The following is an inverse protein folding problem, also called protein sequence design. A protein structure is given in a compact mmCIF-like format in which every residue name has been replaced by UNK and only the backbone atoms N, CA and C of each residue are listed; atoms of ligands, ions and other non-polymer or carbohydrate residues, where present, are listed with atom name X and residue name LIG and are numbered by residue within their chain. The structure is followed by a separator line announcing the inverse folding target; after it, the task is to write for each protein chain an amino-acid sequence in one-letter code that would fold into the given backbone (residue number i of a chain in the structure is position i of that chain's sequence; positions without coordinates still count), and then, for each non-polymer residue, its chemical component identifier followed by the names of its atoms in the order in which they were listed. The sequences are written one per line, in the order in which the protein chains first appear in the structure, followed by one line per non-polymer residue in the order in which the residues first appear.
data_IF_069626559677
#
_entry.id   IF_069626559677
#
_cell.length_a   1.000
_cell.length_b   1.000
_cell.length_c   1.000
_cell.angle_alpha   90.00
_cell.angle_beta   90.00
_cell.angle_gamma   90.00
#
_symmetry.space_group_name_H-M   'P 1'
#
loop_
_entity.id
_entity.type
_entity.pdbx_description
1 polymer ?
#
# COMPACT_ATOMS: atom_id res chain seq x y z
N UNK A 1 38.85 2.89 5.24
CA UNK A 1 38.29 2.16 5.48
C UNK A 1 38.25 2.01 3.68
N UNK A 2 39.00 1.45 2.66
CA UNK A 2 38.40 1.79 1.66
C UNK A 2 38.02 0.69 0.94
N UNK A 3 37.13 0.96 0.89
CA UNK A 3 35.30 -0.19 -0.08
C UNK A 3 36.32 0.06 -1.31
N UNK A 4 36.54 -0.98 -2.19
CA UNK A 4 36.51 -0.74 -3.78
C UNK A 4 35.24 -0.64 -4.01
N UNK A 5 34.94 -0.01 -5.06
CA UNK A 5 33.09 0.69 -5.09
C UNK A 5 33.13 -0.25 -6.60
N UNK A 6 32.40 -1.90 -5.91
CA UNK A 6 31.93 -2.99 -6.29
C UNK A 6 30.90 -2.27 -7.57
N UNK A 7 30.40 -3.41 -8.72
CA UNK A 7 29.12 -3.22 -9.33
C UNK A 7 28.03 -3.06 -8.46
N UNK A 8 28.37 -3.58 -7.22
CA UNK A 8 26.74 -3.50 -6.46
C UNK A 8 25.98 -2.79 -6.15
N UNK A 9 26.67 -1.32 -6.10
CA UNK A 9 26.30 -0.36 -5.44
C UNK A 9 25.72 0.58 -7.19
N UNK A 10 24.92 1.09 -7.67
CA UNK A 10 24.54 1.89 -8.57
C UNK A 10 24.26 3.14 -8.52
N UNK A 11 24.33 3.49 -7.20
CA UNK A 11 24.24 4.81 -6.97
C UNK A 11 25.44 5.24 -6.63
N UNK A 12 26.29 4.67 -6.29
CA UNK A 12 27.42 4.89 -6.14
C UNK A 12 28.36 5.46 -7.30
N UNK A 13 28.04 5.07 -8.26
CA UNK A 13 28.95 5.17 -10.00
C UNK A 13 28.26 6.32 -9.97
N UNK A 14 26.80 6.64 -9.85
CA UNK A 14 26.34 8.07 -10.05
C UNK A 14 26.94 9.10 -9.28
N UNK A 15 26.60 8.95 -7.89
CA UNK A 15 27.26 9.93 -7.06
C UNK A 15 29.09 9.96 -7.56
N UNK A 16 29.53 9.38 -8.12
CA UNK A 16 30.96 9.17 -8.07
C UNK A 16 30.96 10.49 -9.09
N UNK A 17 30.33 9.98 -10.30
CA UNK A 17 30.52 10.58 -11.58
C UNK A 17 29.81 12.19 -11.73
N UNK A 18 29.19 12.87 -10.70
CA UNK A 18 28.70 13.84 -9.83
C UNK A 18 29.71 14.70 -9.43
N UNK A 19 30.53 13.85 -8.42
CA UNK A 19 31.32 14.26 -7.25
C UNK A 19 32.69 14.43 -8.34
N UNK A 20 33.13 13.85 -9.22
CA UNK A 20 34.31 13.86 -10.17
C UNK A 20 33.66 15.14 -10.99
N UNK A 21 33.05 15.42 -11.38
CA UNK A 21 32.91 16.68 -12.20
C UNK A 21 32.70 17.87 -11.78
N UNK A 22 32.91 18.08 -10.25
CA UNK A 22 32.93 19.06 -9.49
C UNK A 22 34.01 18.94 -9.05
N UNK A 23 34.55 18.09 -8.85
CA UNK A 23 36.61 18.18 -7.96
C UNK A 23 36.90 16.80 -8.66
N UNK A 24 37.87 17.17 -9.63
CA UNK A 24 38.38 16.21 -10.31
C UNK A 24 39.35 15.57 -9.78
N UNK A 25 39.51 15.59 -8.43
CA UNK A 25 40.06 14.12 -7.36
C UNK A 25 39.36 13.08 -7.14
N UNK A 26 40.25 11.99 -7.47
CA UNK A 26 39.44 10.50 -7.32
C UNK A 26 40.21 10.10 -5.74
N UNK A 27 38.83 9.70 -5.46
CA UNK A 27 38.84 8.26 -4.44
C UNK A 27 39.82 7.32 -3.97
N UNK A 28 40.55 7.50 -3.38
CA UNK A 28 41.49 6.36 -3.12
C UNK A 28 40.82 4.95 -3.34
N UNK A 29 41.57 3.65 -3.38
CA UNK A 29 40.82 2.52 -4.18
C UNK A 29 39.80 2.42 -5.59
N UNK A 30 39.83 3.77 -5.93
CA UNK A 30 39.53 3.59 -7.64
C UNK A 30 40.22 2.94 -8.19
N UNK A 31 40.02 1.59 -9.38
CA UNK A 31 40.86 0.90 -10.34
C UNK A 31 40.83 2.42 -11.12
N UNK A 32 41.94 2.71 -11.81
CA UNK A 32 42.75 3.44 -12.87
C UNK A 32 42.15 4.94 -12.71
N UNK A 33 42.35 5.94 -11.36
CA UNK A 33 42.30 7.03 -10.75
C UNK A 33 41.92 8.17 -11.82
N UNK A 34 43.19 7.96 -12.66
CA UNK A 34 43.09 9.10 -13.71
C UNK A 34 42.16 9.10 -14.75
N UNK A 35 42.30 7.71 -15.10
CA UNK A 35 40.89 7.37 -16.03
C UNK A 35 39.86 7.51 -16.31
N UNK A 36 39.33 7.49 -14.92
CA UNK A 36 37.95 7.75 -14.14
C UNK A 36 37.86 8.96 -13.98
N UNK A 37 38.60 9.94 -13.79
CA UNK A 37 38.63 11.68 -13.88
C UNK A 37 38.83 12.01 -15.22
N UNK A 38 39.30 11.70 -16.09
CA UNK A 38 39.33 11.83 -17.46
C UNK A 38 37.73 11.58 -18.11
N UNK A 39 37.01 10.37 -17.86
CA UNK A 39 35.92 10.13 -18.27
C UNK A 39 34.95 10.77 -17.27
N UNK A 40 34.80 11.25 -16.44
CA UNK A 40 34.02 12.18 -15.77
C UNK A 40 33.98 13.83 -16.03
N UNK A 41 35.06 13.85 -16.89
CA UNK A 41 35.58 15.50 -17.14
C UNK A 41 34.29 16.27 -18.20
N UNK A 42 34.47 17.51 -17.90
CA UNK A 42 33.43 18.53 -18.28
C UNK A 42 33.32 18.46 -19.86
N UNK A 43 34.41 18.43 -20.00
CA UNK A 43 34.82 18.80 -21.90
C UNK A 43 34.37 17.03 -22.59
N UNK A 44 33.88 17.56 -23.31
CA UNK A 44 33.16 15.85 -23.83
C UNK A 44 34.80 15.29 -25.25
N UNK A 45 35.51 16.00 -25.59
CA UNK A 45 36.41 15.94 -26.18
C UNK A 45 37.35 14.73 -25.40
N UNK A 46 37.79 15.35 -24.28
CA UNK A 46 38.83 14.72 -22.75
C UNK A 46 37.29 13.39 -22.44
N UNK A 47 36.24 13.32 -22.76
CA UNK A 47 35.39 12.02 -22.30
C UNK A 47 35.71 11.22 -23.22
N UNK A 48 35.63 11.60 -24.42
CA UNK A 48 35.59 10.91 -25.58
C UNK A 48 36.98 9.85 -25.74
N UNK A 49 38.17 11.10 -25.75
CA UNK A 49 39.70 10.15 -25.97
C UNK A 49 39.24 9.08 -24.51
N UNK A 50 39.47 9.36 -23.25
CA UNK A 50 39.65 8.52 -22.01
C UNK A 50 38.36 7.36 -22.30
N UNK A 51 37.57 7.10 -23.12
CA UNK A 51 36.60 5.97 -23.82
C UNK A 51 37.42 5.25 -24.88
N UNK A 52 38.42 6.09 -25.34
CA UNK A 52 39.46 4.85 -26.39
C UNK A 52 40.04 3.97 -25.49
N UNK A 53 40.67 5.16 -24.10
CA UNK A 53 41.85 4.13 -23.30
C UNK A 53 41.24 3.23 -22.34
N UNK A 54 39.87 3.86 -21.91
CA UNK A 54 39.04 2.50 -21.48
C UNK A 54 38.52 1.37 -21.49
N UNK A 55 39.20 0.86 -23.11
CA UNK A 55 39.27 -0.76 -23.69
C UNK A 55 40.12 -1.22 -22.96
N UNK A 56 39.12 -2.46 -22.05
CA UNK A 56 40.10 -3.58 -21.30
C UNK A 56 39.88 -3.31 -20.29
N UNK A 57 39.66 -1.79 -19.09
CA UNK A 57 39.52 -2.00 -18.29
C UNK A 57 38.01 -2.04 -17.49
N UNK A 58 37.49 -3.14 -17.64
CA UNK A 58 36.43 -4.25 -17.07
C UNK A 58 35.68 -2.96 -15.73
N UNK A 59 36.70 -2.42 -15.03
CA UNK A 59 36.30 -1.72 -13.54
C UNK A 59 35.63 -0.43 -13.85
N UNK A 60 35.81 -0.14 -15.25
CA UNK A 60 35.55 1.64 -15.60
C UNK A 60 33.85 1.06 -16.70
N UNK A 61 33.66 -0.23 -16.61
CA UNK A 61 32.26 -0.50 -17.79
C UNK A 61 30.81 0.27 -16.93
N UNK A 62 30.67 0.65 -15.46
CA UNK A 62 30.07 1.49 -15.10
C UNK A 62 30.07 2.98 -15.08
N UNK A 63 30.91 3.59 -15.36
CA UNK A 63 30.76 4.87 -15.83
C UNK A 63 30.24 4.87 -17.28
N UNK A 64 31.26 3.85 -18.63
CA UNK A 64 30.31 3.77 -19.86
C UNK A 64 29.42 3.98 -19.73
N UNK A 65 28.69 2.63 -18.95
CA UNK A 65 26.90 2.90 -18.95
C UNK A 65 26.64 4.40 -18.67
N UNK A 66 27.21 5.33 -17.63
CA UNK A 66 26.64 6.37 -17.86
C UNK A 66 26.58 7.29 -19.20
N UNK A 67 27.55 7.06 -19.35
CA UNK A 67 27.86 7.99 -20.76
C UNK A 67 27.33 7.14 -22.27
N UNK A 68 27.00 6.12 -22.40
CA UNK A 68 25.87 5.44 -22.90
C UNK A 68 24.35 6.70 -23.74
N UNK A 69 24.56 7.20 -22.27
CA UNK A 69 23.20 8.46 -22.34
C UNK A 69 23.79 9.97 -21.98
N UNK A 70 25.13 10.55 -22.96
CA UNK A 70 25.67 11.39 -22.98
C UNK A 70 25.05 12.44 -23.86
N UNK A 71 24.74 13.28 -23.16
CA UNK A 71 24.34 14.34 -24.54
C UNK A 71 25.38 15.03 -25.71
N UNK A 72 26.13 14.87 -25.55
CA UNK A 72 27.08 14.77 -26.86
C UNK A 72 27.38 13.38 -27.38
N UNK A 73 27.03 13.60 -28.47
CA UNK A 73 27.27 12.40 -29.58
C UNK A 73 27.73 11.49 -29.92
N UNK A 74 29.45 11.84 -30.10
CA UNK A 74 30.54 11.03 -30.23
C UNK A 74 30.50 10.76 -28.68
N UNK A 75 30.92 11.29 -27.88
CA UNK A 75 31.07 10.99 -26.60
C UNK A 75 29.62 9.34 -26.62
N UNK A 76 28.99 9.66 -26.89
CA UNK A 76 27.77 8.77 -26.85
C UNK A 76 27.89 7.40 -27.48
N UNK A 77 28.05 7.32 -28.50
CA UNK A 77 28.32 6.48 -29.85
C UNK A 77 29.56 5.82 -28.82
N UNK A 78 30.54 6.61 -28.87
CA UNK A 78 31.57 5.98 -28.49
C UNK A 78 31.62 4.68 -27.12
N UNK A 79 31.10 5.39 -26.23
CA UNK A 79 29.99 4.71 -25.09
C UNK A 79 29.38 3.17 -25.51
N UNK A 80 28.61 3.75 -26.52
CA UNK A 80 27.77 2.65 -26.93
C UNK A 80 28.79 1.48 -27.56
N UNK A 81 29.47 2.01 -28.60
CA UNK A 81 30.68 0.87 -29.26
C UNK A 81 31.05 0.01 -28.26
N UNK A 82 32.01 0.76 -27.19
CA UNK A 82 32.66 -0.09 -26.22
C UNK A 82 31.83 -0.81 -25.50
N UNK A 83 30.59 -0.53 -24.65
CA UNK A 83 29.83 -1.27 -24.63
C UNK A 83 29.30 -2.13 -24.99
N UNK A 84 29.17 -2.20 -26.36
CA UNK A 84 28.94 -3.97 -26.99
C UNK A 84 30.35 -4.64 -27.14
N UNK A 85 31.06 -4.52 -27.38
CA UNK A 85 32.52 -5.38 -27.22
C UNK A 85 33.23 -5.73 -26.04
N UNK A 86 32.76 -4.96 -24.75
CA UNK A 86 33.26 -5.33 -23.20
C UNK A 86 32.28 -6.22 -22.54
N UNK A 87 30.77 -6.28 -22.59
CA UNK A 87 30.09 -6.87 -21.87
C UNK A 87 29.60 -8.29 -22.72
N UNK A 88 30.05 -9.39 -21.44
CA UNK A 88 29.23 -10.16 -21.62
C UNK A 88 28.54 -10.58 -20.62
N UNK A 89 27.98 -11.95 -20.38
CA UNK A 89 26.95 -12.51 -19.34
C UNK A 89 27.34 -11.81 -18.06
N UNK A 90 28.49 -11.91 -17.71
CA UNK A 90 28.24 -11.90 -16.31
C UNK A 90 28.88 -10.60 -15.84
N UNK A 91 29.17 -9.83 -16.59
CA UNK A 91 28.96 -8.48 -16.47
C UNK A 91 27.78 -7.99 -16.89
N UNK A 92 27.07 -8.17 -17.63
CA UNK A 92 25.41 -7.83 -17.94
C UNK A 92 25.02 -8.10 -16.59
N UNK A 93 25.38 -9.43 -15.72
CA UNK A 93 24.25 -9.49 -14.95
C UNK A 93 24.97 -8.13 -13.54
N UNK A 94 25.91 -7.99 -13.59
CA UNK A 94 26.64 -7.13 -12.54
C UNK A 94 26.12 -5.73 -13.06
N UNK A 95 25.95 -5.08 -14.30
CA UNK A 95 25.50 -3.83 -15.02
C UNK A 95 23.94 -3.65 -14.67
N UNK A 96 23.21 -4.90 -14.57
CA UNK A 96 21.70 -4.54 -14.81
C UNK A 96 21.21 -3.70 -13.84
N UNK A 97 21.54 -4.15 -12.42
CA UNK A 97 20.77 -3.05 -11.46
C UNK A 97 21.26 -1.27 -12.50
N UNK A 98 22.27 -0.91 -12.51
CA UNK A 98 23.02 0.23 -12.56
C UNK A 98 22.24 0.38 -14.29
N UNK A 99 22.03 -0.18 -15.42
CA UNK A 99 21.43 -0.39 -16.75
C UNK A 99 20.07 0.42 -16.68
N UNK A 100 19.22 -0.42 -15.62
CA UNK A 100 17.97 -0.24 -14.95
C UNK A 100 17.65 1.31 -14.48
N UNK A 101 18.34 1.35 -13.27
CA UNK A 101 18.69 2.72 -12.85
C UNK A 101 18.32 4.53 -13.72
N UNK A 102 19.76 3.85 -14.90
CA UNK A 102 19.87 4.67 -15.83
C UNK A 102 19.03 5.30 -17.18
N UNK A 103 18.11 3.63 -17.33
CA UNK A 103 16.92 3.49 -18.35
C UNK A 103 15.78 4.24 -18.41
N UNK A 104 15.64 4.63 -16.92
CA UNK A 104 14.75 6.17 -16.70
C UNK A 104 14.48 7.39 -17.45
N UNK A 105 16.03 7.19 -17.68
CA UNK A 105 16.53 8.78 -18.54
C UNK A 105 16.19 8.84 -19.78
N UNK A 106 15.81 9.87 -20.68
CA UNK A 106 15.36 9.68 -21.73
C UNK A 106 16.30 9.30 -22.80
N UNK A 107 17.59 8.66 -23.05
CA UNK A 107 18.38 7.66 -23.57
C UNK A 107 19.01 6.84 -22.87
N UNK A 108 18.64 6.29 -21.79
CA UNK A 108 18.85 5.13 -21.35
C UNK A 108 18.44 4.03 -22.18
N UNK A 109 17.69 3.71 -23.18
CA UNK A 109 16.74 2.52 -23.34
C UNK A 109 18.22 1.66 -24.51
N UNK A 110 19.18 1.95 -25.17
CA UNK A 110 20.17 1.65 -25.73
C UNK A 110 21.09 0.55 -24.81
N UNK A 111 21.15 0.79 -23.69
CA UNK A 111 21.68 0.14 -22.72
C UNK A 111 20.97 -1.35 -21.77
N UNK A 112 19.81 -0.62 -21.65
CA UNK A 112 18.54 -2.15 -21.05
C UNK A 112 18.94 -2.74 -23.10
N UNK A 113 18.12 -2.09 -23.74
CA UNK A 113 18.01 -3.20 -24.78
C UNK A 113 19.55 -4.02 -25.11
N UNK A 114 20.98 -3.60 -25.45
CA UNK A 114 21.97 -4.00 -25.36
C UNK A 114 21.89 -5.41 -23.94
N UNK A 115 22.03 -4.91 -22.58
CA UNK A 115 21.95 -5.53 -21.92
C UNK A 115 20.76 -7.25 -21.96
N UNK A 116 20.10 -6.67 -22.03
CA UNK A 116 18.80 -7.64 -22.52
C UNK A 116 19.00 -8.75 -23.38
N UNK A 117 19.89 -8.07 -24.56
CA UNK A 117 20.06 -8.96 -25.39
C UNK A 117 21.13 -9.78 -25.18
N UNK A 118 21.79 -9.87 -24.29
CA UNK A 118 23.12 -10.32 -23.70
C UNK A 118 22.72 -11.49 -23.05
N UNK A 119 21.51 -11.08 -21.90
CA UNK A 119 21.28 -12.04 -21.49
C UNK A 119 19.89 -13.16 -21.82
N UNK A 120 19.29 -12.58 -22.75
CA UNK A 120 18.60 -13.83 -23.49
C UNK A 120 19.65 -14.81 -23.41
N UNK A 121 21.09 -15.10 -23.84
CA UNK A 121 21.72 -16.13 -23.98
C UNK A 121 22.30 -16.79 -22.68
N UNK A 122 21.85 -16.09 -21.68
CA UNK A 122 22.40 -16.92 -20.38
C UNK A 122 21.36 -18.02 -19.85
N UNK A 123 22.33 -18.66 -18.92
CA UNK A 123 21.70 -19.55 -18.41
C UNK A 123 20.98 -19.53 -17.24
N UNK A 124 20.03 -20.28 -16.63
CA UNK A 124 19.21 -20.19 -15.56
C UNK A 124 19.83 -19.59 -14.56
N UNK A 125 20.91 -20.33 -14.33
CA UNK A 125 21.93 -20.18 -13.08
C UNK A 125 22.19 -18.61 -12.82
N UNK A 126 22.63 -18.40 -14.22
CA UNK A 126 23.33 -17.02 -14.21
C UNK A 126 22.12 -15.56 -13.39
N UNK A 127 21.18 -16.46 -13.71
CA UNK A 127 19.74 -15.01 -13.51
C UNK A 127 19.81 -15.05 -11.92
N UNK A 128 20.14 -16.12 -11.07
CA UNK A 128 19.74 -16.35 -10.03
C UNK A 128 19.99 -14.93 -9.18
N UNK A 129 21.54 -14.47 -9.05
CA UNK A 129 21.28 -12.91 -8.59
C UNK A 129 20.43 -12.03 -8.99
N UNK A 130 19.54 -12.07 -10.05
CA UNK A 130 18.98 -10.84 -10.62
C UNK A 130 17.62 -10.80 -9.75
N UNK A 131 17.08 -12.59 -10.00
CA UNK A 131 15.52 -13.17 -9.32
C UNK A 131 15.70 -12.54 -7.81
N UNK A 132 16.60 -12.50 -6.67
CA UNK A 132 16.50 -12.22 -5.35
C UNK A 132 16.95 -10.88 -4.97
N UNK A 133 17.38 -9.82 -6.47
CA UNK A 133 17.85 -8.65 -5.94
C UNK A 133 16.90 -7.86 -5.04
N UNK A 134 17.94 -6.82 -3.75
CA UNK A 134 16.93 -6.52 -3.52
C UNK A 134 15.73 -5.13 -4.36
N UNK A 135 16.47 -4.38 -5.37
CA UNK A 135 15.82 -3.57 -5.94
C UNK A 135 14.67 -4.19 -6.88
N UNK A 136 13.62 -4.09 -6.84
CA UNK A 136 12.20 -4.46 -7.46
C UNK A 136 12.21 -4.61 -9.45
N UNK A 137 12.66 -3.28 -9.55
CA UNK A 137 13.22 -3.14 -11.00
C UNK A 137 13.78 -3.76 -12.07
N UNK A 138 14.94 -4.69 -11.02
CA UNK A 138 16.06 -5.77 -11.19
C UNK A 138 15.13 -6.88 -10.98
N UNK A 139 14.18 -7.29 -10.26
CA UNK A 139 13.58 -8.45 -10.20
C UNK A 139 12.17 -8.46 -10.98
N UNK A 140 11.90 -7.53 -11.54
CA UNK A 140 10.89 -7.67 -12.51
C UNK A 140 11.18 -7.34 -14.18
N UNK A 141 12.70 -6.81 -14.13
CA UNK A 141 13.30 -7.41 -15.42
C UNK A 141 13.31 -8.74 -15.55
N UNK A 142 14.02 -9.27 -14.53
CA UNK A 142 14.76 -10.51 -14.64
C UNK A 142 13.40 -11.56 -14.95
N UNK A 143 12.51 -11.70 -14.14
CA UNK A 143 11.06 -12.65 -14.04
C UNK A 143 10.45 -12.33 -15.26
N UNK A 144 10.62 -10.52 -16.61
CA UNK A 144 9.84 -10.55 -18.10
C UNK A 144 11.08 -11.30 -18.34
N UNK A 145 12.53 -11.21 -18.31
CA UNK A 145 13.09 -11.92 -19.58
C UNK A 145 12.93 -13.52 -19.80
N UNK A 146 13.02 -14.14 -18.16
CA UNK A 146 12.67 -15.50 -17.96
C UNK A 146 11.45 -15.92 -18.33
N UNK A 147 10.99 -15.34 -18.64
CA UNK A 147 9.29 -15.68 -19.09
C UNK A 147 8.92 -15.66 -20.44
N UNK A 148 9.77 -14.61 -21.24
CA UNK A 148 9.61 -14.64 -22.87
C UNK A 148 10.58 -15.68 -22.97
N UNK A 149 11.55 -15.86 -22.37
CA UNK A 149 12.58 -16.93 -22.99
C UNK A 149 12.64 -18.35 -22.56
N UNK A 150 11.24 -18.57 -21.43
CA UNK A 150 10.67 -19.55 -21.28
C UNK A 150 12.30 -20.19 -20.27
N UNK A 151 12.89 -19.71 -19.54
CA UNK A 151 14.14 -19.95 -18.76
C UNK A 151 13.91 -20.90 -17.44
N UNK A 152 12.78 -20.38 -16.95
CA UNK A 152 12.13 -20.65 -15.44
C UNK A 152 11.18 -21.91 -15.96
N UNK A 153 10.89 -23.48 -15.14
CA UNK A 153 9.93 -24.67 -15.41
C UNK A 153 8.61 -23.83 -14.84
N UNK A 154 7.68 -23.96 -15.28
CA UNK A 154 6.51 -23.65 -14.35
C UNK A 154 6.15 -23.85 -12.93
N UNK A 155 6.71 -24.63 -11.87
CA UNK A 155 7.12 -25.04 -10.79
C UNK A 155 7.69 -24.17 -10.31
N UNK A 156 8.94 -23.28 -11.13
CA UNK A 156 9.82 -22.55 -10.61
C UNK A 156 9.04 -20.74 -10.59
N UNK A 157 8.29 -20.40 -11.37
CA UNK A 157 7.58 -19.83 -11.55
C UNK A 157 6.79 -19.73 -10.88
N UNK A 158 5.62 -20.68 -10.63
CA UNK A 158 4.81 -20.72 -9.15
C UNK A 158 5.46 -20.39 -8.31
N UNK A 159 6.63 -20.91 -8.11
CA UNK A 159 7.14 -20.47 -6.86
C UNK A 159 7.66 -19.02 -6.70
N UNK A 160 8.17 -18.70 -7.17
CA UNK A 160 8.53 -16.98 -7.47
C UNK A 160 7.22 -16.10 -7.05
N UNK A 161 6.12 -16.86 -7.53
CA UNK A 161 4.46 -15.84 -7.80
C UNK A 161 4.29 -16.15 -6.60
N UNK A 162 4.42 -17.05 -5.68
CA UNK A 162 4.20 -17.08 -4.06
C UNK A 162 5.15 -16.51 -3.02
N UNK A 163 6.37 -15.87 -3.73
CA UNK A 163 7.52 -15.86 -2.50
C UNK A 163 8.26 -14.27 -2.62
N UNK A 164 7.74 -13.84 -4.05
CA UNK A 164 8.11 -12.82 -3.79
C UNK A 164 7.34 -11.38 -3.57
N UNK A 165 7.82 -10.38 -3.03
CA UNK A 165 7.54 -9.33 -2.26
C UNK A 165 6.44 -8.35 -3.07
N UNK A 166 6.72 -8.11 -4.73
CA UNK A 166 6.59 -7.45 -5.51
C UNK A 166 5.40 -8.08 -6.62
N UNK A 167 4.04 -7.17 -6.04
CA UNK A 167 2.94 -8.06 -7.29
C UNK A 167 3.10 -8.00 -8.20
N UNK A 168 3.84 -7.18 -9.34
CA UNK A 168 4.49 -7.12 -10.81
C UNK A 168 4.56 -8.65 -11.07
N UNK A 169 5.65 -8.86 -10.14
CA UNK A 169 6.16 -10.27 -10.73
C UNK A 169 5.23 -11.51 -10.30
N UNK A 170 4.80 -11.48 -9.06
CA UNK A 170 4.15 -12.19 -8.77
C UNK A 170 2.84 -12.68 -9.86
N UNK A 171 1.90 -11.87 -10.37
CA UNK A 171 1.02 -11.97 -11.67
C UNK A 171 1.82 -12.33 -12.76
N UNK A 172 2.91 -11.73 -12.87
CA UNK A 172 3.60 -12.39 -14.51
C UNK A 172 3.54 -13.63 -14.34
N UNK A 173 4.52 -13.88 -13.13
CA UNK A 173 4.93 -15.82 -12.51
C UNK A 173 3.92 -16.52 -12.80
N UNK A 174 2.59 -16.19 -12.10
CA UNK A 174 1.52 -17.31 -11.97
C UNK A 174 0.76 -17.35 -13.38
N UNK A 175 0.59 -16.20 -13.96
CA UNK A 175 0.20 -16.44 -15.32
C UNK A 175 0.85 -17.16 -16.49
N UNK A 176 2.08 -17.02 -16.27
CA UNK A 176 3.28 -17.63 -17.26
C UNK A 176 3.10 -19.36 -16.80
N UNK A 177 3.18 -19.41 -15.44
CA UNK A 177 2.91 -20.68 -15.11
C UNK A 177 1.73 -21.35 -15.30
N UNK A 178 0.82 -20.87 -15.06
CA UNK A 178 -0.59 -21.42 -15.40
C UNK A 178 -0.61 -21.98 -16.91
N UNK A 179 -0.12 -20.85 -18.28
CA UNK A 179 -0.58 -21.07 -19.33
C UNK A 179 0.58 -21.48 -19.57
N UNK A 180 1.45 -22.51 -19.14
CA UNK A 180 2.28 -23.36 -19.39
C UNK A 180 1.80 -24.82 -18.77
N UNK A 181 1.59 -24.86 -17.99
CA UNK A 181 0.66 -26.32 -17.64
C UNK A 181 -0.94 -26.50 -18.70
N UNK A 182 -1.40 -25.31 -18.94
CA UNK A 182 -2.44 -25.63 -19.50
C UNK A 182 -2.18 -26.61 -20.86
N UNK A 183 -1.27 -25.76 -21.73
CA UNK A 183 -0.36 -26.94 -22.70
C UNK A 183 -0.09 -28.22 -22.52
N UNK A 184 0.66 -28.22 -21.09
CA UNK A 184 1.70 -29.47 -21.34
C UNK A 184 1.04 -30.66 -20.09
N UNK A 185 0.10 -29.95 -18.80
CA UNK A 185 -0.35 -30.91 -18.38
C UNK A 185 1.01 -30.55 -16.88
N UNK A 186 0.96 -31.28 -15.88
CA UNK A 186 1.37 -31.46 -14.57
C UNK A 186 0.75 -30.14 -13.47
N UNK A 187 -0.51 -30.08 -13.65
CA UNK A 187 -0.90 -29.04 -12.50
C UNK A 187 0.01 -29.09 -11.41
N UNK A 188 -0.38 -30.52 -10.86
CA UNK A 188 0.76 -30.03 -8.94
C UNK A 188 1.60 -29.42 -8.38
N UNK A 189 2.37 -29.32 -9.73
CA UNK A 189 3.50 -28.32 -9.09
C UNK A 189 3.56 -26.82 -9.75
N UNK A 190 2.20 -26.72 -10.02
CA UNK A 190 2.07 -25.49 -9.78
C UNK A 190 0.79 -24.58 -9.12
N UNK A 191 0.01 -25.43 -8.76
CA UNK A 191 -0.95 -25.54 -7.93
C UNK A 191 -0.73 -25.46 -6.38
N UNK A 192 0.31 -26.47 -6.37
CA UNK A 192 0.43 -26.49 -4.49
C UNK A 192 1.45 -24.86 -3.86
N UNK A 193 2.16 -24.50 -4.83
CA UNK A 193 2.72 -23.30 -4.74
C UNK A 193 2.47 -22.18 -4.58
N UNK A 194 0.85 -21.80 -5.39
CA UNK A 194 -0.36 -20.55 -5.61
C UNK A 194 -0.96 -20.34 -4.97
N UNK A 195 -1.60 -21.87 -4.22
CA UNK A 195 -2.50 -22.37 -3.04
C UNK A 195 -2.45 -21.81 -1.85
N UNK A 196 -1.02 -21.87 -1.60
CA UNK A 196 -0.14 -21.08 -0.46
C UNK A 196 0.48 -20.44 -0.37
N UNK A 197 0.17 -19.29 -1.36
CA UNK A 197 0.80 -18.21 -1.62
C UNK A 197 0.47 -17.15 -0.72
N UNK A 198 1.12 -16.46 -0.28
CA UNK A 198 0.89 -15.21 0.78
C UNK A 198 -0.17 -13.72 0.01
N UNK A 199 0.60 -13.60 -1.37
CA UNK A 199 -0.58 -13.26 -2.08
C UNK A 199 -1.86 -13.60 -2.39
N UNK A 200 -2.83 -12.77 -1.97
CA UNK A 200 -4.67 -13.23 -2.15
C UNK A 200 -4.65 -13.41 -4.03
N UNK A 201 -4.40 -12.48 -4.69
CA UNK A 201 -4.22 -12.66 -6.76
C UNK A 201 -3.22 -13.99 -7.03
N UNK A 202 -2.37 -14.41 -6.04
CA UNK A 202 -1.51 -15.53 -6.90
C UNK A 202 -2.64 -17.22 -6.18
N UNK A 203 -3.04 -16.91 -4.78
CA UNK A 203 -4.35 -17.76 -4.71
C UNK A 203 -5.17 -17.60 -5.31
N UNK A 204 -5.85 -17.01 -5.57
CA UNK A 204 -7.40 -16.65 -6.45
C UNK A 204 -6.69 -17.50 -7.43
N UNK A 205 -5.63 -16.67 -8.73
CA UNK A 205 -5.25 -17.50 -9.43
C UNK A 205 -5.05 -19.40 -9.65
N UNK A 206 -4.30 -19.74 -8.65
CA UNK A 206 -4.38 -20.75 -8.08
C UNK A 206 -5.55 -21.70 -7.97
N UNK A 207 -6.86 -21.28 -7.27
CA UNK A 207 -7.64 -21.57 -6.58
C UNK A 207 -8.98 -21.91 -8.52
N UNK A 208 -8.51 -20.91 -9.29
CA UNK A 208 -9.13 -20.73 -10.33
C UNK A 208 -8.74 -21.93 -11.34
N UNK A 209 -7.75 -22.01 -11.17
CA UNK A 209 -7.11 -23.39 -12.23
C UNK A 209 -7.43 -24.31 -11.72
N UNK A 210 -7.99 -24.84 -10.32
CA UNK A 210 -8.59 -25.97 -10.00
C UNK A 210 -9.35 -26.51 -10.91
N UNK A 211 -10.28 -25.58 -11.28
CA UNK A 211 -11.10 -26.35 -12.89
C UNK A 211 -10.29 -26.84 -13.52
N UNK A 212 -9.85 -26.27 -14.19
CA UNK A 212 -8.54 -26.76 -15.55
C UNK A 212 -7.95 -28.20 -15.19
N UNK A 213 -7.53 -28.01 -14.03
CA UNK A 213 -6.98 -29.42 -12.89
C UNK A 213 -7.90 -30.66 -12.79
N UNK A 214 -8.84 -30.12 -12.83
CA UNK A 214 -10.38 -31.34 -12.74
C UNK A 214 -10.05 -31.87 -11.13
N UNK A 215 -9.97 -31.03 -10.59
CA UNK A 215 -9.52 -30.86 -8.97
C UNK A 215 -10.71 -30.16 -7.98
N UNK A 216 -11.96 -29.88 -8.38
CA UNK A 216 -12.65 -28.42 -8.21
C UNK A 216 -13.55 -28.98 -6.42
N UNK A 217 -13.26 -30.07 -5.82
CA UNK A 217 -13.13 -30.29 -4.83
C UNK A 217 -12.15 -29.75 -4.12
N UNK A 218 -11.16 -29.54 -3.87
CA UNK A 218 -10.58 -28.55 -3.37
C UNK A 218 -10.37 -27.21 -2.96
N UNK A 219 -10.86 -27.06 -4.19
CA UNK A 219 -11.85 -25.10 -3.89
C UNK A 219 -12.63 -25.31 -2.60
N UNK A 220 -13.32 -26.19 -2.32
CA UNK A 220 -14.15 -25.98 -1.23
C UNK A 220 -13.81 -25.52 0.34
N UNK A 221 -12.37 -25.75 0.67
CA UNK A 221 -11.46 -24.70 1.94
C UNK A 221 -11.01 -23.33 1.75
N UNK A 222 -11.36 -22.90 0.71
CA UNK A 222 -11.12 -21.87 0.07
C UNK A 222 -12.13 -20.81 0.38
N UNK A 223 -13.59 -21.44 0.21
CA UNK A 223 -14.89 -20.66 0.78
C UNK A 223 -14.17 -19.62 2.11
N UNK A 224 -13.37 -20.37 3.12
CA UNK A 224 -13.36 -19.73 4.30
C UNK A 224 -12.20 -19.05 3.89
N UNK A 225 -11.27 -18.65 2.83
CA UNK A 225 -10.31 -17.87 2.89
C UNK A 225 -10.08 -16.36 3.36
N UNK A 226 -9.91 -15.57 4.26
CA UNK A 226 -9.83 -14.29 4.83
C UNK A 226 -9.79 -13.26 3.51
N UNK A 227 -9.20 -13.53 2.20
CA UNK A 227 -9.83 -12.40 1.31
C UNK A 227 -11.17 -12.90 0.32
N UNK A 228 -11.78 -11.57 0.11
CA UNK A 228 -12.93 -11.66 -0.75
C UNK A 228 -12.60 -12.36 -1.96
N UNK A 229 -11.57 -11.83 -2.75
CA UNK A 229 -11.14 -12.31 -4.10
C UNK A 229 -11.23 -13.60 -3.86
N UNK A 230 -10.57 -14.31 -3.22
CA UNK A 230 -9.94 -15.87 -3.32
C UNK A 230 -11.37 -16.65 -2.88
N UNK A 231 -12.18 -16.22 -2.08
CA UNK A 231 -14.08 -17.03 -2.22
C UNK A 231 -14.14 -16.59 -3.12
N UNK A 232 -14.54 -15.25 -3.76
CA UNK A 232 -15.14 -15.31 -5.20
C UNK A 232 -14.59 -16.73 -6.25
N UNK A 233 -13.25 -16.63 -5.93
CA UNK A 233 -13.43 -17.59 -7.05
C UNK A 233 -13.62 -19.16 -6.52
N UNK A 234 -13.22 -19.39 -5.34
CA UNK A 234 -13.90 -20.60 -4.78
C UNK A 234 -15.17 -21.01 -4.92
N UNK A 235 -16.35 -19.68 -4.77
CA UNK A 235 -17.66 -20.50 -4.95
C UNK A 235 -17.85 -20.47 -6.37
N UNK A 236 -17.15 -19.11 -7.47
CA UNK A 236 -17.33 -19.71 -8.86
C UNK A 236 -16.70 -21.11 -9.44
N UNK A 237 -15.46 -21.74 -8.61
CA UNK A 237 -14.86 -23.34 -9.19
C UNK A 237 -15.63 -24.21 -8.68
N UNK A 238 -16.53 -24.46 -6.91
CA UNK A 238 -17.45 -24.88 -6.61
C UNK A 238 -18.95 -25.06 -7.41
N UNK A 239 -19.46 -23.78 -7.65
CA UNK A 239 -20.33 -23.87 -8.56
C UNK A 239 -20.19 -24.62 -9.95
N UNK A 240 -18.95 -25.00 -10.43
CA UNK A 240 -18.98 -25.33 -11.63
C UNK A 240 -18.81 -26.66 -11.52
N UNK A 241 -18.59 -27.13 -10.14
CA UNK A 241 -18.19 -29.02 -10.10
C UNK A 241 -19.78 -28.73 -9.60
N UNK A 242 -20.62 -28.46 -9.32
CA UNK A 242 -22.08 -28.86 -9.29
C UNK A 242 -22.66 -28.46 -7.54
N UNK A 243 -21.53 -27.67 -6.84
CA UNK A 243 -21.56 -27.41 -5.20
C UNK A 243 -22.90 -26.22 -4.91
N UNK A 244 -23.12 -26.42 -3.79
CA UNK A 244 -23.71 -25.04 -3.71
C UNK A 244 -22.76 -23.91 -2.57
N UNK A 245 -22.13 -23.47 -3.20
CA UNK A 245 -21.68 -22.37 -1.71
C UNK A 245 -22.25 -21.69 -0.69
N UNK A 246 -23.52 -21.46 -1.43
CA UNK A 246 -24.30 -20.67 -0.19
C UNK A 246 -25.18 -21.87 1.10
N UNK A 247 -25.18 -23.03 0.66
CA UNK A 247 -25.45 -24.04 1.11
C UNK A 247 -24.49 -24.26 2.35
N UNK A 248 -23.42 -24.23 2.13
CA UNK A 248 -22.13 -24.81 2.39
C UNK A 248 -21.62 -23.69 3.13
N UNK A 249 -22.03 -22.67 3.17
CA UNK A 249 -21.68 -21.22 4.23
C UNK A 249 -22.91 -20.81 5.25
N UNK A 250 -24.54 -21.25 4.74
CA UNK A 250 -25.30 -21.38 5.87
C UNK A 250 -24.73 -22.39 7.25
N UNK A 251 -23.97 -23.60 6.72
CA UNK A 251 -24.14 -24.67 7.13
C UNK A 251 -22.95 -24.19 8.40
N UNK A 252 -21.51 -23.78 7.67
CA UNK A 252 -20.46 -23.40 8.49
C UNK A 252 -20.82 -22.44 9.61
N UNK A 253 -21.64 -21.25 9.09
CA UNK A 253 -22.41 -20.36 10.07
C UNK A 253 -23.18 -20.77 11.29
N UNK A 254 -23.73 -22.03 11.82
CA UNK A 254 -24.50 -22.59 12.53
C UNK A 254 -23.35 -23.51 13.12
N UNK A 255 -22.38 -24.14 12.78
CA UNK A 255 -21.29 -25.11 13.25
C UNK A 255 -20.78 -24.15 14.46
N UNK A 256 -20.49 -25.07 16.22
CA UNK A 256 -19.91 -24.16 17.28
C UNK A 256 -19.06 -23.21 17.22
N UNK A 257 -17.55 -23.46 16.22
CA UNK A 257 -16.91 -22.63 16.10
C UNK A 257 -16.61 -22.19 14.93
N UNK A 258 -17.56 -21.41 13.87
CA UNK A 258 -17.23 -20.75 12.64
C UNK A 258 -16.35 -19.95 11.73
N UNK A 259 -15.78 -20.56 11.09
CA UNK A 259 -14.68 -20.12 10.48
C UNK A 259 -14.97 -18.47 10.11
N UNK A 260 -13.95 -17.18 10.62
CA UNK A 260 -14.14 -16.25 9.91
C UNK A 260 -14.59 -15.64 8.81
N UNK A 261 -13.86 -16.05 7.59
CA UNK A 261 -14.13 -15.86 6.06
C UNK A 261 -15.37 -16.94 5.82
N UNK A 262 -15.75 -17.68 7.24
CA UNK A 262 -17.53 -18.14 6.05
C UNK A 262 -18.22 -16.89 6.18
N UNK A 263 -18.44 -16.78 7.32
CA UNK A 263 -18.94 -15.84 7.98
C UNK A 263 -18.80 -14.16 6.63
N UNK A 264 -17.56 -14.17 6.63
CA UNK A 264 -17.67 -12.78 5.29
C UNK A 264 -18.61 -13.21 3.94
N UNK A 265 -18.42 -14.71 3.78
CA UNK A 265 -18.84 -15.66 2.34
C UNK A 265 -20.14 -15.80 2.36
N UNK A 266 -21.11 -15.71 3.07
CA UNK A 266 -22.18 -15.92 3.41
C UNK A 266 -23.21 -14.52 3.32
N UNK A 267 -22.21 -13.30 4.15
CA UNK A 267 -23.10 -12.01 3.48
C UNK A 267 -22.54 -11.53 2.35
N UNK A 268 -21.31 -11.88 1.51
CA UNK A 268 -20.84 -11.64 0.52
C UNK A 268 -21.52 -12.06 -0.83
N UNK A 269 -22.40 -13.61 -0.64
CA UNK A 269 -23.54 -14.20 -1.60
C UNK A 269 -24.93 -14.52 -0.90
N UNK A 270 -24.97 -14.28 0.22
CA UNK A 270 -26.70 -14.79 0.70
C UNK A 270 -27.51 -13.23 0.38
N UNK A 271 -28.83 -13.63 1.20
CA UNK A 271 -30.02 -13.02 0.78
C UNK A 271 -29.90 -12.26 2.50
N UNK A 272 -30.80 -11.10 2.06
CA UNK A 272 -31.07 -10.47 3.62
C UNK A 272 -31.94 -11.41 4.70
N UNK A 273 -32.05 -12.33 4.32
CA UNK A 273 -33.10 -13.41 5.35
C UNK A 273 -31.62 -14.00 6.48
N UNK A 274 -30.68 -14.02 5.86
CA UNK A 274 -29.55 -15.06 6.00
C UNK A 274 -28.91 -13.78 7.46
N UNK A 275 -28.78 -12.88 7.55
CA UNK A 275 -29.07 -12.26 8.58
C UNK A 275 -29.64 -12.54 9.81
N UNK A 276 -30.43 -13.87 9.93
CA UNK A 276 -30.82 -14.46 11.21
C UNK A 276 -29.64 -15.14 12.14
N UNK A 277 -29.05 -15.79 10.60
CA UNK A 277 -27.60 -16.70 11.00
C UNK A 277 -26.18 -15.60 11.34
N UNK A 278 -26.58 -14.45 10.81
CA UNK A 278 -24.86 -14.01 11.58
C UNK A 278 -25.21 -12.70 12.89
N UNK A 279 -26.73 -12.46 12.95
CA UNK A 279 -27.18 -12.30 14.41
C UNK A 279 -26.66 -12.83 15.82
N UNK A 280 -26.60 -13.81 15.86
CA UNK A 280 -26.24 -14.84 17.32
C UNK A 280 -24.19 -14.51 17.26
N UNK A 281 -23.74 -14.36 15.85
CA UNK A 281 -22.37 -14.60 16.05
C UNK A 281 -22.19 -13.05 16.48
N UNK A 282 -22.45 -12.34 16.32
CA UNK A 282 -22.12 -10.69 17.18
C UNK A 282 -21.73 -11.11 19.08
N UNK A 283 -22.07 -12.06 19.16
CA UNK A 283 -21.71 -12.36 20.67
C UNK A 283 -20.88 -13.54 21.24
N UNK A 284 -19.98 -13.89 19.76
CA UNK A 284 -19.23 -15.18 19.74
C UNK A 284 -18.05 -14.44 20.33
N UNK A 285 -17.33 -15.69 21.45
CA UNK A 285 -16.38 -15.88 21.62
C UNK A 285 -14.80 -14.70 21.04
N UNK A 286 -14.92 -15.34 19.59
CA UNK A 286 -14.10 -14.67 18.91
C UNK A 286 -14.16 -13.68 18.20
N UNK A 287 -13.59 -12.39 18.45
CA UNK A 287 -13.82 -11.08 17.94
C UNK A 287 -13.51 -11.10 16.81
N UNK A 288 -12.46 -12.09 15.86
CA UNK A 288 -12.92 -11.93 14.13
C UNK A 288 -13.93 -12.51 13.67
N UNK A 289 -14.59 -13.34 14.55
CA UNK A 289 -16.26 -13.82 13.88
C UNK A 289 -17.00 -12.81 14.52
N UNK A 290 -16.99 -11.73 15.69
CA UNK A 290 -18.06 -10.98 15.89
C UNK A 290 -17.56 -9.89 15.18
N UNK A 291 -16.74 -9.10 14.32
CA UNK A 291 -16.32 -8.28 13.79
C UNK A 291 -16.94 -8.69 12.20
N UNK A 292 -16.34 -9.76 11.90
CA UNK A 292 -17.07 -10.61 10.55
C UNK A 292 -18.71 -10.51 10.23
N UNK A 293 -19.40 -10.68 11.74
CA UNK A 293 -20.63 -11.13 11.81
C UNK A 293 -21.30 -9.45 11.44
N UNK A 294 -21.20 -8.43 11.79
CA UNK A 294 -21.43 -6.94 12.26
C UNK A 294 -20.99 -6.48 10.69
N UNK A 295 -19.53 -7.07 9.94
CA UNK A 295 -20.13 -6.73 8.31
C UNK A 295 -20.37 -6.98 7.75
N UNK A 296 -21.01 -8.54 8.07
CA UNK A 296 -22.03 -8.95 7.08
C UNK A 296 -23.52 -8.38 7.39
N UNK A 297 -23.84 -8.10 8.39
CA UNK A 297 -25.14 -7.50 8.72
C UNK A 297 -25.19 -6.46 7.91
N UNK A 298 -24.40 -5.57 8.12
CA UNK A 298 -24.14 -4.14 7.60
C UNK A 298 -23.74 -4.52 5.93
N UNK A 299 -23.50 -5.78 5.13
CA UNK A 299 -23.43 -5.56 3.92
C UNK A 299 -25.06 -6.34 3.13
N UNK A 300 -25.48 -7.09 3.86
CA UNK A 300 -27.01 -7.38 3.72
C UNK A 300 -28.11 -6.33 4.06
N UNK A 301 -27.87 -5.12 4.70
CA UNK A 301 -28.59 -4.08 4.85
C UNK A 301 -29.24 -3.96 5.80
N UNK A 302 -29.28 -4.93 7.04
CA UNK A 302 -29.72 -5.36 8.17
C UNK A 302 -28.73 -5.09 9.38
N UNK A 303 -29.54 -3.52 9.64
CA UNK A 303 -29.20 -2.73 10.53
C UNK A 303 -30.13 -2.50 11.79
N UNK A 304 -29.38 -2.98 12.90
CA UNK A 304 -30.64 -2.59 14.01
C UNK A 304 -29.84 -1.42 15.07
N UNK A 305 -29.81 -0.41 15.49
CA UNK A 305 -28.97 0.80 16.09
C UNK A 305 -29.07 0.30 17.55
N UNK A 306 -30.34 -0.30 18.01
CA UNK A 306 -30.57 -0.86 19.85
C UNK A 306 -29.37 -2.20 19.94
N UNK A 307 -29.50 -2.63 18.81
CA UNK A 307 -28.55 -4.20 18.97
C UNK A 307 -27.30 -4.19 18.56
N UNK A 308 -26.66 -2.92 17.81
CA UNK A 308 -25.28 -2.72 17.72
C UNK A 308 -24.77 -1.79 18.49
N UNK A 309 -25.39 -0.66 19.24
CA UNK A 309 -24.96 0.20 20.46
C UNK A 309 -23.89 -0.58 20.93
N UNK A 310 -24.16 -1.23 22.31
CA UNK A 310 -23.92 -2.02 23.06
C UNK A 310 -22.14 -2.15 22.29
N UNK A 311 -22.15 -2.71 21.17
CA UNK A 311 -20.59 -3.30 20.42
C UNK A 311 -20.07 -2.27 19.91
N UNK A 312 -20.17 -1.01 20.70
CA UNK A 312 -19.12 -0.05 20.51
C UNK A 312 -18.09 -0.01 21.59
N UNK A 313 -18.98 -0.40 23.03
CA UNK A 313 -17.49 -0.69 23.77
C UNK A 313 -16.83 -2.15 23.73
N UNK A 314 -17.34 -2.93 22.69
CA UNK A 314 -16.42 -4.34 22.97
C UNK A 314 -14.89 -4.00 22.97
N UNK A 315 -14.23 -5.20 23.64
CA UNK A 315 -12.90 -4.49 24.03
C UNK A 315 -12.12 -4.79 22.52
N UNK A 316 -12.34 -5.54 21.44
CA UNK A 316 -12.05 -5.63 20.30
C UNK A 316 -11.98 -4.15 19.14
N UNK A 317 -10.54 -3.58 19.02
CA UNK A 317 -10.74 -2.55 17.77
C UNK A 317 -11.76 -2.95 17.07
N UNK A 318 -11.85 -4.09 16.48
CA UNK A 318 -11.79 -4.25 15.16
C UNK A 318 -13.43 -4.71 14.86
N UNK A 319 -14.14 -5.48 16.10
CA UNK A 319 -15.68 -5.32 16.41
C UNK A 319 -16.17 -3.63 16.73
N UNK A 320 -15.79 -3.08 17.38
CA UNK A 320 -16.19 -1.32 17.72
C UNK A 320 -16.13 -0.65 16.18
N UNK A 321 -14.95 -0.66 15.05
CA UNK A 321 -15.12 -0.60 14.27
C UNK A 321 -16.15 -1.01 12.76
N UNK A 322 -16.37 -1.84 13.00
CA UNK A 322 -17.58 -2.62 12.19
C UNK A 322 -18.93 -2.20 12.74
N UNK A 323 -19.31 -1.88 13.91
CA UNK A 323 -20.19 -1.52 14.54
C UNK A 323 -20.55 -0.36 14.27
N UNK A 324 -19.52 0.68 14.37
CA UNK A 324 -19.28 2.18 14.21
C UNK A 324 -19.66 2.63 12.68
N UNK A 325 -18.96 1.65 11.68
CA UNK A 325 -19.16 1.61 10.22
C UNK A 325 -20.84 0.84 9.99
N UNK A 326 -21.46 -0.10 10.28
CA UNK A 326 -23.03 -0.35 10.40
C UNK A 326 -24.03 0.71 10.95
N UNK A 327 -23.09 1.98 11.88
CA UNK A 327 -23.98 2.62 12.82
C UNK A 327 -24.20 3.98 11.75
N UNK A 328 -23.25 4.13 10.87
CA UNK A 328 -23.10 5.92 10.58
C UNK A 328 -23.93 6.01 9.64
N UNK A 329 -24.51 5.60 8.70
CA UNK A 329 -25.82 5.32 7.57
C UNK A 329 -27.04 5.71 8.67
N UNK A 330 -26.87 5.34 9.96
CA UNK A 330 -28.00 6.04 11.20
C UNK A 330 -27.75 6.78 11.75
N UNK A 331 -26.44 7.34 11.95
CA UNK A 331 -26.19 7.95 13.36
C UNK A 331 -26.83 8.84 13.71
N UNK A 332 -28.03 9.66 13.05
CA UNK A 332 -28.79 10.59 13.55
C UNK A 332 -29.95 9.55 14.74
N UNK A 333 -29.78 8.56 14.87
CA UNK A 333 -30.83 7.71 15.13
C UNK A 333 -29.89 7.29 16.56
N UNK A 334 -28.50 7.08 16.58
CA UNK A 334 -27.83 6.70 17.53
C UNK A 334 -28.11 7.92 18.73
N UNK A 335 -28.28 8.09 20.54
CA UNK A 335 -28.38 9.09 21.02
C UNK A 335 -27.51 9.64 21.44
N UNK A 336 -26.92 11.26 21.57
CA UNK A 336 -25.52 11.63 22.06
C UNK A 336 -25.16 11.10 23.08
N UNK A 337 -26.05 11.65 24.09
CA UNK A 337 -25.78 11.21 25.62
C UNK A 337 -24.57 10.47 25.65
N UNK A 338 -25.30 8.85 25.64
CA UNK A 338 -23.75 7.60 25.22
C UNK A 338 -22.98 8.02 24.75
N UNK A 339 -22.98 8.40 23.36
CA UNK A 339 -21.71 8.62 22.39
C UNK A 339 -20.65 9.75 22.93
N UNK A 340 -21.19 10.74 23.89
CA UNK A 340 -20.65 12.08 24.19
C UNK A 340 -19.96 11.61 25.54
N UNK A 341 -20.23 10.41 26.47
CA UNK A 341 -19.97 9.87 27.44
C UNK A 341 -18.71 8.96 27.38
N UNK A 342 -18.53 8.56 25.99
CA UNK A 342 -17.34 8.04 25.49
C UNK A 342 -16.21 9.03 25.37
N UNK A 343 -16.68 9.80 24.74
CA UNK A 343 -15.79 10.54 24.46
C UNK A 343 -14.74 11.68 26.17
N UNK A 344 -15.86 11.73 27.09
CA UNK A 344 -15.56 12.86 28.37
C UNK A 344 -14.74 11.63 29.29
N UNK A 345 -14.69 10.71 29.30
CA UNK A 345 -13.86 9.55 30.26
C UNK A 345 -12.43 9.67 30.08
N UNK A 346 -11.99 10.15 31.15
CA UNK A 346 -10.81 10.75 31.51
C UNK A 346 -9.74 9.85 31.73
N UNK A 347 -8.47 9.93 30.91
CA UNK A 347 -7.23 8.72 31.34
C UNK A 347 -6.74 8.53 33.33
N UNK A 348 -6.95 7.63 33.23
CA UNK A 348 -6.51 6.32 32.91
C UNK A 348 -7.47 5.55 33.27
N UNK A 349 -8.79 5.73 33.76
CA UNK A 349 -9.63 5.36 33.71
C UNK A 349 -11.10 5.26 32.79
N UNK A 350 -10.93 6.17 31.75
CA UNK A 350 -11.67 6.16 30.60
C UNK A 350 -11.92 5.23 29.20
N UNK A 351 -12.44 5.67 28.47
CA UNK A 351 -13.13 4.62 27.22
C UNK A 351 -11.58 4.67 26.19
N UNK A 352 -11.42 2.80 26.33
CA UNK A 352 -10.16 2.78 25.54
C UNK A 352 -10.59 3.69 23.76
N UNK A 353 -8.99 3.73 23.50
CA UNK A 353 -8.95 5.22 21.86
C UNK A 353 -9.89 4.60 21.22
N UNK A 354 -9.75 2.82 20.71
CA UNK A 354 -11.10 2.67 19.48
C UNK A 354 -12.52 2.96 19.69
N UNK A 355 -12.73 2.88 21.44
CA UNK A 355 -14.08 3.44 21.21
C UNK A 355 -14.46 4.93 21.20
N UNK A 356 -13.63 5.44 21.93
CA UNK A 356 -13.44 6.70 21.25
C UNK A 356 -13.99 7.57 19.63
N UNK A 357 -12.77 6.92 19.07
CA UNK A 357 -12.60 6.92 17.43
C UNK A 357 -14.11 7.02 17.42
N UNK A 358 -14.87 5.56 17.61
CA UNK A 358 -15.84 4.93 17.07
C UNK A 358 -17.17 6.30 17.06
N UNK A 359 -17.38 6.55 18.73
CA UNK A 359 -17.91 7.33 19.36
C UNK A 359 -17.86 9.03 18.74
N UNK A 360 -16.91 9.42 18.30
CA UNK A 360 -16.12 10.87 17.35
C UNK A 360 -16.93 10.78 16.39
N UNK A 361 -16.69 9.83 15.71
CA UNK A 361 -16.88 9.20 14.09
C UNK A 361 -18.33 9.32 14.24
N UNK A 362 -19.32 8.75 14.73
CA UNK A 362 -20.66 8.91 14.68
C UNK A 362 -21.44 10.55 14.85
N UNK A 363 -20.52 11.18 16.03
CA UNK A 363 -21.04 12.25 16.51
C UNK A 363 -20.52 13.18 15.19
N UNK A 364 -19.46 13.09 14.65
CA UNK A 364 -19.35 13.86 13.32
C UNK A 364 -19.98 13.60 12.52
N UNK A 365 -20.38 12.76 12.25
CA UNK A 365 -21.40 11.87 11.39
C UNK A 365 -22.43 12.74 11.08
N UNK A 366 -23.05 13.24 12.18
CA UNK A 366 -24.72 13.93 12.53
C UNK A 366 -24.33 15.60 12.21
N UNK A 367 -23.70 15.82 11.98
CA UNK A 367 -23.22 17.16 11.31
C UNK A 367 -23.66 18.21 12.70
N UNK A 368 -23.78 19.89 12.47
CA UNK A 368 -24.47 21.21 13.34
C UNK A 368 -23.78 20.94 14.16
N UNK A 369 -24.61 21.42 15.74
CA UNK A 369 -23.80 21.62 17.08
C UNK A 369 -23.22 20.20 17.52
N UNK A 370 -24.08 19.16 17.64
CA UNK A 370 -23.72 17.85 18.22
C UNK A 370 -21.74 17.51 17.35
N UNK A 371 -21.81 17.54 16.18
CA UNK A 371 -20.58 18.05 15.79
C UNK A 371 -19.50 18.62 16.63
N UNK A 372 -19.80 19.89 16.54
CA UNK A 372 -18.75 20.60 17.21
C UNK A 372 -18.78 20.85 18.63
N UNK A 373 -19.61 20.68 19.09
CA UNK A 373 -19.64 20.19 20.71
C UNK A 373 -18.39 18.64 20.83
N UNK A 374 -18.74 17.68 19.74
CA UNK A 374 -17.52 16.17 20.09
C UNK A 374 -16.61 16.68 19.87
N UNK A 375 -16.10 17.65 18.69
CA UNK A 375 -14.84 18.00 18.30
C UNK A 375 -14.39 18.73 19.05
N UNK A 376 -15.12 20.24 19.86
CA UNK A 376 -14.34 20.39 20.82
C UNK A 376 -13.85 19.82 22.31
N UNK A 377 -14.79 19.04 22.33
CA UNK A 377 -14.45 17.99 23.48
C UNK A 377 -13.51 17.16 23.42
N UNK A 378 -12.82 16.39 22.47
CA UNK A 378 -11.67 15.28 22.05
C UNK A 378 -10.39 16.68 21.75
N UNK A 379 -10.73 17.95 21.53
CA UNK A 379 -9.19 18.88 21.62
C UNK A 379 -8.60 18.11 23.08
N UNK A 380 -9.05 17.97 24.12
CA UNK A 380 -8.89 17.66 25.47
C UNK A 380 -8.31 16.25 25.28
N UNK A 381 -8.20 15.18 24.38
CA UNK A 381 -8.15 13.70 24.14
C UNK A 381 -6.63 13.81 24.28
N UNK A 382 -5.87 12.68 25.32
CA UNK A 382 -4.89 11.93 25.18
C UNK A 382 -4.27 11.36 24.10
N UNK A 383 -5.11 11.09 23.16
CA UNK A 383 -4.56 10.64 21.67
C UNK A 383 -4.34 11.93 20.94
N UNK A 384 -3.15 12.34 20.45
CA UNK A 384 -2.58 13.47 19.44
C UNK A 384 -3.62 13.24 18.51
N UNK A 385 -3.58 12.01 17.59
CA UNK A 385 -4.24 12.18 16.61
C UNK A 385 -6.00 12.24 16.51
N UNK A 386 -6.72 12.02 17.71
CA UNK A 386 -7.63 12.66 17.73
C UNK A 386 -8.02 13.65 18.29
N UNK A 387 -7.00 15.14 18.82
CA UNK A 387 -7.13 15.73 18.73
C UNK A 387 -6.75 17.14 17.83
N UNK A 388 -5.95 16.10 16.62
CA UNK A 388 -5.60 17.08 15.44
C UNK A 388 -6.89 17.14 14.53
N UNK A 389 -7.27 15.32 14.69
CA UNK A 389 -8.86 15.52 13.83
C UNK A 389 -9.85 16.43 14.71
N UNK A 390 -9.86 16.33 15.30
CA UNK A 390 -10.71 17.36 16.73
C UNK A 390 -10.78 18.58 15.75
N UNK A 391 -9.62 19.21 15.69
CA UNK A 391 -9.01 20.43 15.72
C UNK A 391 -9.33 20.91 13.90
N UNK A 392 -9.07 20.05 13.09
CA UNK A 392 -9.74 20.29 11.99
C UNK A 392 -10.69 20.40 11.86
N UNK A 393 -11.52 19.40 12.56
CA UNK A 393 -13.27 19.37 12.27
C UNK A 393 -13.88 20.79 12.97
N UNK A 394 -13.26 21.39 13.81
CA UNK A 394 -13.88 22.36 14.13
C UNK A 394 -13.38 23.13 13.32
N UNK A 395 -12.16 23.98 12.77
CA UNK A 395 -11.95 24.54 11.64
C UNK A 395 -12.48 24.60 10.70
N UNK A 396 -13.09 23.72 10.17
CA UNK A 396 -14.26 23.26 9.08
C UNK A 396 -15.66 23.49 9.45
N UNK A 397 -15.53 23.60 10.15
CA UNK A 397 -16.99 23.78 10.76
C UNK A 397 -17.77 25.29 10.21
N UNK A 398 -18.76 24.66 9.70
CA UNK A 398 -19.89 26.10 9.69
C UNK A 398 -21.62 25.79 9.54
N UNK A 399 -22.30 26.96 10.38
CA UNK A 399 -23.38 26.43 10.83
C UNK A 399 -24.11 26.04 9.65
N UNK A 400 -24.68 25.48 10.17
CA UNK A 400 -25.87 23.97 8.96
C UNK A 400 -27.25 24.38 8.74
N UNK A 401 -28.16 24.72 7.65
CA UNK A 401 -29.52 25.16 7.56
C UNK A 401 -30.47 24.35 8.64
N UNK A 402 -31.16 25.41 9.26
CA UNK A 402 -32.07 24.43 10.60
C UNK A 402 -31.51 24.58 12.21
N UNK A 403 -29.93 24.80 12.04
CA UNK A 403 -29.59 25.54 13.10
C UNK A 403 -29.99 27.27 13.45
N UNK A 404 -30.17 27.17 14.77
CA UNK A 404 -31.02 28.70 15.57
C UNK A 404 -29.70 29.71 15.62
N UNK A 405 -30.23 30.28 15.04
CA UNK A 405 -28.89 31.66 14.93
C UNK A 405 -28.97 32.10 16.26
N UNK A 406 -27.75 32.81 16.64
CA UNK A 406 -27.33 33.05 17.82
C UNK A 406 -27.62 31.99 19.50
N UNK A 407 -27.46 30.81 19.37
CA UNK A 407 -27.16 29.92 20.07
C UNK A 407 -25.79 30.04 20.73
N UNK A 408 -26.38 30.32 21.62
CA UNK A 408 -25.56 30.50 22.77
C UNK A 408 -24.02 29.50 23.19
N UNK A 409 -24.67 28.32 23.10
CA UNK A 409 -23.82 27.18 22.93
C UNK A 409 -22.72 27.22 21.86
N UNK A 410 -23.21 27.49 20.68
CA UNK A 410 -22.10 27.66 19.42
C UNK A 410 -20.74 28.76 20.00
N UNK A 411 -21.49 29.93 20.40
CA UNK A 411 -20.56 30.70 21.09
C UNK A 411 -19.35 30.12 22.22
N UNK A 412 -19.70 29.37 23.03
CA UNK A 412 -18.78 28.91 24.03
C UNK A 412 -18.35 27.78 23.49
N UNK A 413 -18.38 26.79 22.46
CA UNK A 413 -17.74 26.37 21.88
C UNK A 413 -16.41 26.36 21.15
N UNK A 414 -16.61 27.78 20.04
CA UNK A 414 -16.39 28.37 19.69
C UNK A 414 -15.44 29.23 20.31
N UNK A 415 -15.49 29.70 21.35
CA UNK A 415 -14.55 30.40 22.46
C UNK A 415 -13.67 29.09 23.10
N UNK A 416 -14.00 28.16 23.62
CA UNK A 416 -13.15 27.02 23.96
C UNK A 416 -11.81 26.90 22.56
N UNK A 417 -12.77 27.07 21.60
CA UNK A 417 -11.28 26.82 20.40
C UNK A 417 -10.83 27.72 19.84
N UNK A 418 -10.91 28.97 20.39
CA UNK A 418 -10.43 30.21 19.79
C UNK A 418 -8.55 30.09 19.33
N UNK A 419 -8.01 29.06 20.13
CA UNK A 419 -6.41 28.78 19.99
C UNK A 419 -6.25 28.59 18.41
N UNK A 420 -7.42 27.93 17.47
CA UNK A 420 -7.22 27.42 16.52
C UNK A 420 -7.63 28.26 15.42
N UNK A 421 -7.89 28.94 15.89
CA UNK A 421 -8.62 30.55 14.23
C UNK A 421 -7.76 31.91 14.64
N UNK A 422 -7.65 32.61 13.66
CA UNK A 422 -7.11 34.10 13.75
C UNK A 422 -8.21 34.82 14.36
N UNK A 423 -8.14 35.85 15.03
CA UNK A 423 -9.60 36.78 15.41
C UNK A 423 -10.20 36.94 13.98
N UNK A 424 -9.74 36.78 13.32
CA UNK A 424 -11.00 37.50 11.50
C UNK A 424 -11.76 36.37 11.59
N UNK A 425 -11.29 35.02 11.65
CA UNK A 425 -11.60 33.71 11.02
C UNK A 425 -12.58 33.58 12.53
N UNK A 426 -12.49 33.83 13.15
CA UNK A 426 -13.55 33.99 14.96
C UNK A 426 -14.84 34.55 14.67
N UNK A 427 -14.39 35.84 14.65
CA UNK A 427 -15.16 36.69 14.58
C UNK A 427 -16.14 36.15 12.74
N UNK A 428 -15.74 36.16 11.97
CA UNK A 428 -16.34 35.68 11.20
C UNK A 428 -17.38 34.39 10.93
N UNK A 429 -16.81 33.70 11.76
CA UNK A 429 -17.64 32.32 12.13
C UNK A 429 -18.91 32.39 13.24
N UNK A 430 -18.44 33.74 14.01
CA UNK A 430 -19.50 33.95 15.16
C UNK A 430 -20.79 34.39 14.48
N UNK A 431 -20.37 35.52 13.69
CA UNK A 431 -21.38 36.35 12.81
C UNK A 431 -22.37 35.55 11.70
N UNK A 432 -21.32 34.34 11.27
CA UNK A 432 -21.75 33.20 10.75
C UNK A 432 -23.35 32.32 10.93
N UNK A 433 -22.66 32.29 12.58
CA UNK A 433 -23.64 31.45 13.56
C UNK A 433 -24.95 32.37 13.72
N UNK A 434 -24.99 33.77 13.33
CA UNK A 434 -25.80 34.70 14.01
C UNK A 434 -25.86 35.21 15.40
N UNK A 435 -24.41 35.32 15.85
CA UNK A 435 -23.66 35.44 16.98
C UNK A 435 -22.65 36.87 17.08
N UNK A 436 -22.86 37.95 17.96
CA UNK A 436 -22.16 38.93 18.04
C UNK A 436 -20.49 38.84 17.64
N UNK A 437 -19.74 39.20 16.64
CA UNK A 437 -18.36 39.03 17.22
C UNK A 437 -17.54 39.66 18.24
N UNK A 438 -16.37 38.19 18.50
CA UNK A 438 -15.28 38.39 19.53
C UNK A 438 -15.29 39.66 19.57
N UNK A 439 -15.18 40.22 21.11
CA UNK A 439 -15.02 41.34 21.29
C UNK A 439 -13.05 41.61 21.27
N UNK A 440 -12.72 42.85 20.06
CA UNK A 440 -11.02 43.08 20.02
C UNK A 440 -10.43 43.16 21.25
N UNK A 441 -10.15 42.51 21.30
CA UNK A 441 -8.76 42.17 22.81
C UNK A 441 -8.23 43.89 22.92
N UNK A 442 -8.36 44.52 23.83
CA UNK A 442 -7.64 46.04 23.98
C UNK A 442 -6.60 46.11 23.23
N UNK A 443 -6.36 47.59 21.99
CA UNK A 443 -5.41 47.63 21.22
C UNK A 443 -4.23 47.74 21.86
N UNK A 444 -3.29 47.24 21.54
CA UNK A 444 -1.76 47.69 22.22
C UNK A 444 -1.44 49.14 21.29
N UNK A 445 -2.55 50.00 21.47
CA UNK A 445 -2.18 51.65 20.80
C UNK A 445 -2.08 52.24 22.39
N UNK A 446 -0.52 52.21 22.94
CA UNK A 446 -0.22 53.71 23.64
C UNK A 446 0.91 53.46 24.63
N UNK A 447 2.01 53.80 23.74
CA UNK A 447 3.46 53.70 24.66
C UNK A 447 4.51 54.08 23.49
N UNK A 448 4.30 55.31 23.06
CA UNK A 448 5.37 56.17 22.80
C UNK A 448 5.44 57.12 24.24
N UNK A 449 6.88 56.61 24.76
CA UNK A 449 7.38 58.10 25.85
C UNK A 449 8.15 59.32 24.62
N UNK A 450 7.60 60.77 25.20
CA UNK A 450 8.24 61.60 24.99
C UNK A 450 9.52 61.76 25.08
#
# INVERSE_FOLDING_TARGET
MDQEIGFGDPLAWIRLDEALRREPYAPAGLAEPQLAVALCHRDGRIREAALQQAVGYRALLPLVVVWCADWVGQVRERARELLREAVDTDTAVALAPLVLLFGRRGRGAFAIELVGGVLRSASPEQFDPLFVHPDRAVRRFAHRLAVEEGLLSPGQLARAAARDADTVVQNLCAEAALAAVAKTGGHDEVLEPLLGARNPRARASGVTALRAAGQVERAEKFLGDRSGVVRACARYVVRQGGGDPLALYRAWCLAADPVPGAVSGLAECGERGDAALLWPLVSHASASVRARALGGLRLLDVVDVRRMLPLLDDPAPGVVREATLALLPSAGLVPDGPLMERLVGGWPKGWPRHVRVGAFRLLDARGGIVRLRAAVTVLDDPDERLRVWGAQVVQRWHPEEGMTPGDAEVGELLGRARHLFSDYVLTRRLWEAGLPGWPAGPSSSDSHPS
#
